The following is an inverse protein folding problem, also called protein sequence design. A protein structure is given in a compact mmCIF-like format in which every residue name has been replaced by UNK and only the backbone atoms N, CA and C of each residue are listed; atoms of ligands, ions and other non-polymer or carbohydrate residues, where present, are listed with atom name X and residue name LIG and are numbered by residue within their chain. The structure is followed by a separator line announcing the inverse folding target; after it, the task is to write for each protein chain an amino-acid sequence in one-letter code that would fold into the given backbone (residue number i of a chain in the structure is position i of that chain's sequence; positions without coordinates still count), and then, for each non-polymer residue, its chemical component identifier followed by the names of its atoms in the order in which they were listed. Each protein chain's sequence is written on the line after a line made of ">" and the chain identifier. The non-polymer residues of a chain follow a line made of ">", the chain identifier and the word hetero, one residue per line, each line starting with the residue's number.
data_IF_645872410572
#
_entry.id   IF_645872410572
#
_cell.length_a   1.000
_cell.length_b   1.000
_cell.length_c   1.000
_cell.angle_alpha   90.00
_cell.angle_beta   90.00
_cell.angle_gamma   90.00
#
_symmetry.space_group_name_H-M   'P 1'
#
loop_
_entity.id
_entity.type
_entity.pdbx_description
1 polymer ?
#
# COMPACT_ATOMS: atom_id res chain seq x y z
N UNK A 1 14.99 -17.11 -2.08
CA UNK A 1 16.57 -16.62 -1.23
C UNK A 1 16.27 -16.60 0.36
N UNK A 2 16.58 -16.68 1.50
CA UNK A 2 16.56 -16.88 2.79
C UNK A 2 16.13 -15.66 3.62
N UNK A 3 16.92 -14.65 2.66
CA UNK A 3 16.90 -13.17 2.94
C UNK A 3 15.02 -12.72 3.21
N UNK A 4 14.59 -13.32 1.55
CA UNK A 4 13.58 -12.73 1.55
C UNK A 4 12.22 -12.84 2.61
N UNK A 5 12.17 -14.03 3.42
CA UNK A 5 11.29 -14.98 4.27
C UNK A 5 12.03 -14.28 5.27
N UNK A 6 12.71 -13.80 5.80
CA UNK A 6 13.33 -12.86 6.76
C UNK A 6 12.63 -11.49 7.18
N UNK A 7 12.30 -10.53 5.71
CA UNK A 7 12.14 -9.63 5.96
C UNK A 7 10.53 -9.67 6.11
N UNK A 8 10.10 -10.55 5.06
CA UNK A 8 8.33 -10.41 5.43
C UNK A 8 8.40 -10.74 6.92
N UNK A 9 8.67 -11.49 7.59
CA UNK A 9 8.40 -11.93 8.47
C UNK A 9 8.62 -11.21 9.97
N UNK A 10 9.90 -10.11 9.76
CA UNK A 10 10.07 -8.96 11.04
C UNK A 10 9.09 -7.79 10.41
N UNK A 11 8.90 -7.40 9.27
CA UNK A 11 7.62 -6.44 8.38
C UNK A 11 6.50 -7.19 9.15
N UNK A 12 5.40 -8.21 9.45
CA UNK A 12 4.38 -8.91 10.04
C UNK A 12 4.68 -8.58 11.64
N UNK A 13 5.69 -9.23 12.08
CA UNK A 13 5.78 -9.34 13.65
C UNK A 13 6.53 -7.69 13.99
N UNK A 14 6.71 -6.89 13.37
CA UNK A 14 6.62 -4.86 13.85
C UNK A 14 5.07 -4.43 13.87
N UNK A 15 5.11 -4.81 12.87
CA UNK A 15 3.39 -4.42 12.58
C UNK A 15 2.43 -4.88 13.25
N UNK A 16 2.51 -5.61 14.11
CA UNK A 16 1.84 -6.35 15.01
C UNK A 16 2.25 -5.53 16.27
N UNK A 17 3.52 -5.28 16.90
CA UNK A 17 3.76 -4.41 17.43
C UNK A 17 3.00 -2.90 17.72
N UNK A 18 3.01 -2.54 15.91
CA UNK A 18 2.76 -1.30 16.21
C UNK A 18 0.87 -1.27 15.90
N UNK A 19 0.09 -1.89 15.65
CA UNK A 19 -1.24 -2.22 15.65
C UNK A 19 -1.67 -2.29 16.78
N UNK A 20 -1.24 -3.48 17.64
CA UNK A 20 -1.73 -4.00 18.90
C UNK A 20 -0.96 -3.47 20.50
N UNK A 21 -0.09 -3.46 20.42
CA UNK A 21 1.04 -2.97 21.70
C UNK A 21 1.25 -1.31 21.41
N UNK A 22 0.96 -0.80 19.92
CA UNK A 22 0.22 0.88 20.42
C UNK A 22 1.87 1.13 20.26
N UNK A 23 3.39 0.44 20.01
CA UNK A 23 4.63 1.36 19.86
C UNK A 23 4.48 2.15 18.80
N UNK A 24 5.74 3.14 19.13
CA UNK A 24 6.23 4.09 17.99
C UNK A 24 6.87 3.40 16.93
N UNK A 25 6.68 3.87 15.60
CA UNK A 25 7.51 3.04 14.36
C UNK A 25 8.91 3.09 15.01
N UNK A 26 10.06 3.91 15.60
CA UNK A 26 10.85 3.91 15.95
C UNK A 26 11.46 3.40 16.86
N UNK A 27 10.81 3.14 17.89
CA UNK A 27 10.95 2.67 18.87
C UNK A 27 11.05 0.74 18.18
N UNK A 28 9.90 0.30 17.40
CA UNK A 28 10.04 -0.80 16.94
C UNK A 28 11.24 -1.43 16.05
N UNK A 29 11.55 0.13 15.20
CA UNK A 29 12.33 -0.10 14.27
C UNK A 29 14.24 -0.16 14.69
N UNK A 30 14.24 0.90 16.31
CA UNK A 30 15.87 0.43 17.08
C UNK A 30 15.90 -0.86 17.41
N UNK A 31 14.71 -1.84 17.91
CA UNK A 31 14.97 -2.92 18.22
C UNK A 31 15.69 -4.19 17.37
N UNK A 32 15.55 -3.45 16.00
CA UNK A 32 15.57 -3.99 14.70
C UNK A 32 16.93 -3.92 14.49
N UNK A 33 17.76 -2.78 15.07
CA UNK A 33 19.01 -2.29 14.77
C UNK A 33 20.07 -3.37 15.63
N UNK A 34 19.50 -3.41 17.04
CA UNK A 34 20.26 -4.37 18.03
C UNK A 34 21.61 -5.53 17.69
N UNK A 35 20.55 -6.06 16.21
CA UNK A 35 21.14 -7.46 16.20
C UNK A 35 22.26 -7.32 14.72
N UNK A 36 22.31 -5.92 14.42
CA UNK A 36 23.48 -5.58 13.60
C UNK A 36 23.03 -6.29 12.14
N UNK A 37 21.78 -6.58 11.69
CA UNK A 37 21.54 -7.51 10.82
C UNK A 37 21.05 -6.19 9.99
N UNK A 38 21.43 -6.34 8.85
CA UNK A 38 20.96 -5.32 7.43
C UNK A 38 19.94 -5.85 6.70
N UNK A 39 18.42 -5.50 6.95
CA UNK A 39 17.31 -5.72 6.07
C UNK A 39 17.14 -4.93 4.85
N UNK A 40 16.84 -5.80 3.17
CA UNK A 40 16.82 -5.21 2.37
C UNK A 40 15.69 -4.78 2.20
N UNK A 41 15.53 -3.60 1.63
CA UNK A 41 14.37 -2.36 1.70
C UNK A 41 13.61 -2.81 0.15
N UNK A 42 12.15 -2.52 0.31
CA UNK A 42 11.80 -2.62 -0.74
C UNK A 42 11.49 -2.11 -2.12
N UNK A 43 11.50 -2.72 -3.16
CA UNK A 43 12.09 -2.52 -4.28
C UNK A 43 10.22 -2.14 -4.94
N UNK A 44 10.28 -1.51 -6.14
CA UNK A 44 8.75 -1.36 -6.94
C UNK A 44 8.61 -2.76 -8.13
N UNK A 45 7.55 -2.49 -8.62
CA UNK A 45 7.37 -3.58 -9.36
C UNK A 45 7.59 -3.54 -11.05
N UNK A 46 8.69 -2.57 -11.30
CA UNK A 46 8.99 -2.13 -12.53
C UNK A 46 10.16 -3.33 -12.65
N UNK A 47 10.30 -3.62 -14.32
CA UNK A 47 10.96 -3.99 -15.17
C UNK A 47 12.39 -3.18 -15.04
N UNK A 48 13.59 -3.75 -14.57
CA UNK A 48 14.96 -3.43 -14.63
C UNK A 48 15.72 -3.26 -13.21
N UNK A 49 16.23 -2.13 -13.48
CA UNK A 49 16.52 -1.38 -12.33
C UNK A 49 16.03 -0.69 -11.18
N UNK A 50 16.10 -1.19 -10.15
CA UNK A 50 15.29 -0.73 -8.83
C UNK A 50 16.06 0.81 -8.47
N UNK A 51 15.64 2.31 -8.36
CA UNK A 51 15.95 3.42 -8.30
C UNK A 51 15.61 4.12 -7.35
N UNK A 52 14.65 3.68 -6.57
CA UNK A 52 13.92 3.85 -5.56
C UNK A 52 13.58 2.71 -4.35
N UNK A 53 13.44 2.88 -2.95
CA UNK A 53 13.57 2.10 -1.90
C UNK A 53 13.08 2.35 -0.81
N UNK A 54 12.19 1.23 -0.36
CA UNK A 54 11.57 1.66 0.90
C UNK A 54 12.10 1.08 1.91
N UNK A 55 12.35 1.41 3.32
CA UNK A 55 12.42 0.65 4.64
C UNK A 55 11.82 0.14 5.07
N UNK A 56 11.45 -0.54 6.15
CA UNK A 56 11.33 -1.11 7.22
C UNK A 56 10.17 -0.21 7.93
N UNK A 57 11.07 1.10 7.97
CA UNK A 57 10.97 1.98 9.04
C UNK A 57 10.08 3.00 7.86
N UNK A 58 10.10 3.18 7.03
CA UNK A 58 8.86 4.38 5.89
C UNK A 58 7.45 2.92 5.79
N UNK A 59 7.68 1.92 6.31
CA UNK A 59 6.47 1.16 6.18
C UNK A 59 5.93 1.11 7.57
N UNK A 60 6.43 1.51 8.62
CA UNK A 60 6.04 1.28 9.83
C UNK A 60 5.63 2.63 10.13
N UNK A 61 5.85 3.59 9.51
CA UNK A 61 5.36 4.76 9.62
C UNK A 61 4.27 4.98 8.73
N UNK A 62 3.89 4.42 7.54
CA UNK A 62 2.81 4.49 7.19
C UNK A 62 1.92 3.52 7.74
N UNK A 63 1.85 2.62 8.56
CA UNK A 63 0.93 1.97 9.01
C UNK A 63 0.38 2.66 10.04
N UNK A 64 1.47 3.29 11.04
CA UNK A 64 1.19 4.08 11.88
C UNK A 64 0.28 5.08 11.68
N UNK A 65 0.50 5.76 10.82
CA UNK A 65 -0.71 6.69 10.41
C UNK A 65 -1.91 6.37 9.44
N UNK A 66 -2.17 5.02 8.94
CA UNK A 66 -2.75 4.94 8.88
C UNK A 66 -3.72 4.12 9.53
N UNK A 67 -3.55 3.82 10.92
CA UNK A 67 -3.87 3.75 12.30
C UNK A 67 -4.78 4.88 12.74
N UNK A 68 -3.91 5.93 12.71
CA UNK A 68 -4.33 7.43 13.37
C UNK A 68 -5.18 8.12 12.04
N UNK A 69 -5.33 8.33 10.79
CA UNK A 69 -6.12 8.32 9.74
C UNK A 69 -7.61 7.78 9.47
N UNK A 70 -7.32 6.41 10.26
CA UNK A 70 -8.99 5.55 10.00
C UNK A 70 -8.95 4.84 8.79
N UNK A 71 -7.71 4.89 8.65
CA UNK A 71 -7.36 3.74 7.11
C UNK A 71 -6.94 2.32 7.52
N UNK A 72 -7.00 1.93 8.53
CA UNK A 72 -7.00 0.81 8.82
C UNK A 72 -7.07 0.33 10.47
N UNK A 73 -7.96 -0.38 10.39
CA UNK A 73 -8.89 -0.62 11.81
C UNK A 73 -8.99 -2.32 11.77
N UNK A 74 -8.69 -2.98 12.47
CA UNK A 74 -8.46 -4.60 12.63
C UNK A 74 -9.84 -5.13 13.36
N UNK A 75 -10.96 -3.99 13.94
CA UNK A 75 -11.71 -4.28 14.69
C UNK A 75 -13.03 -4.34 13.50
N UNK A 76 -12.66 -3.86 12.05
CA UNK A 76 -13.99 -3.96 11.35
C UNK A 76 -13.56 -4.56 9.84
N UNK A 77 -12.17 -4.65 9.76
CA UNK A 77 -11.37 -4.97 8.46
C UNK A 77 -11.96 -6.76 8.28
N UNK A 78 -12.21 -6.60 7.01
CA UNK A 78 -12.90 -8.20 6.39
C UNK A 78 -11.79 -8.59 5.59
N UNK A 79 -11.01 -9.38 6.23
CA UNK A 79 -9.94 -10.15 5.56
C UNK A 79 -10.59 -10.82 4.36
N UNK A 80 -11.92 -11.51 4.34
CA UNK A 80 -12.46 -12.49 3.42
C UNK A 80 -13.05 -11.72 2.13
N UNK A 81 -13.85 -10.41 2.54
CA UNK A 81 -13.68 -9.63 1.51
C UNK A 81 -12.34 -9.07 0.61
N UNK A 82 -11.67 -8.47 1.31
CA UNK A 82 -10.53 -8.35 0.46
C UNK A 82 -9.51 -8.98 -0.08
N UNK A 83 -9.18 -10.66 0.82
CA UNK A 83 -8.73 -11.71 -0.23
C UNK A 83 -9.38 -11.80 -1.89
N UNK A 84 -10.95 -12.15 -1.52
CA UNK A 84 -11.85 -12.01 -2.48
C UNK A 84 -11.25 -11.47 -3.42
N UNK A 85 -11.72 -9.91 -3.62
CA UNK A 85 -11.68 -8.84 -4.42
C UNK A 85 -10.33 -8.63 -5.42
N UNK A 86 -8.91 -8.67 -4.00
CA UNK A 86 -7.55 -8.54 -4.80
C UNK A 86 -7.46 -9.47 -5.46
N UNK A 87 -8.59 -10.55 -5.71
CA UNK A 87 -8.00 -11.55 -7.22
C UNK A 87 -8.65 -11.10 -8.66
N UNK A 88 -7.68 -11.75 -9.41
CA UNK A 88 -8.09 -11.36 -11.20
C UNK A 88 -9.53 -11.82 -11.11
N UNK A 89 -10.02 -12.62 -10.91
CA UNK A 89 -11.50 -13.29 -11.22
C UNK A 89 -12.51 -12.61 -10.65
N UNK A 90 -12.18 -11.59 -9.81
CA UNK A 90 -13.48 -11.12 -9.03
C UNK A 90 -13.08 -9.27 -8.94
N UNK A 91 -12.39 -8.53 -10.35
CA UNK A 91 -12.29 -7.85 -10.38
C UNK A 91 -10.99 -6.75 -10.34
N UNK A 92 -10.22 -7.27 -9.44
CA UNK A 92 -9.13 -7.12 -9.09
C UNK A 92 -8.83 -5.42 -8.69
N UNK A 93 -9.65 -5.75 -7.61
CA UNK A 93 -9.67 -3.89 -6.76
C UNK A 93 -9.14 -4.04 -5.06
N UNK A 94 -8.76 -2.66 -4.84
CA UNK A 94 -8.46 -2.71 -3.24
C UNK A 94 -8.91 -1.26 -2.99
N UNK A 95 -9.06 -1.29 -1.55
CA UNK A 95 -9.14 -0.04 -0.82
C UNK A 95 -8.17 0.85 -0.16
N UNK A 96 -7.45 1.47 -0.81
CA UNK A 96 -6.75 2.27 -0.45
C UNK A 96 -7.00 3.17 0.49
N UNK A 97 -8.18 3.99 0.46
CA UNK A 97 -8.59 4.58 1.60
C UNK A 97 -10.05 4.03 1.90
N UNK A 98 -10.59 3.34 3.40
CA UNK A 98 -11.23 2.99 3.31
C UNK A 98 -12.91 3.96 3.34
N UNK A 99 -13.73 3.48 2.31
CA UNK A 99 -15.38 4.34 1.60
C UNK A 99 -14.96 5.42 1.32
N UNK A 100 -13.70 6.19 0.47
CA UNK A 100 -13.26 7.43 0.06
C UNK A 100 -12.75 6.68 -1.49
N UNK A 101 -11.47 5.98 -1.16
CA UNK A 101 -10.79 5.85 -2.53
C UNK A 101 -10.39 4.61 -2.76
N UNK A 102 -10.98 3.75 -3.82
CA UNK A 102 -10.51 2.84 -4.39
C UNK A 102 -9.00 2.45 -5.28
N UNK A 103 -8.64 1.42 -5.83
CA UNK A 103 -7.71 1.55 -7.07
C UNK A 103 -8.20 -0.07 -7.53
N UNK A 104 -8.71 -0.08 -9.01
CA UNK A 104 -9.21 -1.74 -9.53
C UNK A 104 -8.21 -1.54 -10.87
N UNK A 105 -8.52 -2.68 -11.72
CA UNK A 105 -7.69 -2.85 -12.69
C UNK A 105 -8.82 -2.63 -13.88
N UNK A 106 -8.43 -2.25 -14.93
CA UNK A 106 -9.03 -1.11 -16.10
C UNK A 106 -9.92 -2.29 -16.79
N UNK A 107 -11.38 -2.10 -16.69
CA UNK A 107 -12.37 -2.82 -17.65
C UNK A 107 -12.05 -2.87 -18.75
N UNK A 108 -12.75 -3.66 -19.52
CA UNK A 108 -12.91 -4.04 -21.57
C UNK A 108 -14.23 -3.86 -21.51
N UNK A 109 -14.78 -3.59 -23.24
CA UNK A 109 -15.83 -3.64 -23.55
C UNK A 109 -16.28 -4.77 -23.32
N UNK A 110 -15.68 -5.99 -22.79
CA UNK A 110 -16.95 -7.57 -22.33
C UNK A 110 -16.15 -8.01 -21.45
N UNK A 111 -16.67 -8.74 -20.57
CA UNK A 111 -16.08 -9.75 -20.03
C UNK A 111 -15.17 -11.30 -20.37
N UNK A 112 -14.15 -11.63 -20.82
CA UNK A 112 -13.46 -12.63 -21.12
C UNK A 112 -12.39 -12.94 -20.61
N UNK A 113 -12.23 -14.09 -20.87
CA UNK A 113 -10.62 -14.53 -20.71
C UNK A 113 -9.74 -14.83 -21.51
N UNK A 114 -8.52 -13.61 -21.06
CA UNK A 114 -7.49 -13.81 -22.45
C UNK A 114 -6.27 -14.24 -22.01
N UNK A 115 -4.99 -14.81 -22.55
CA UNK A 115 -4.10 -15.03 -21.89
C UNK A 115 -3.96 -15.83 -20.29
N UNK A 116 -5.07 -16.39 -20.08
CA UNK A 116 -5.44 -17.16 -18.80
C UNK A 116 -5.42 -15.59 -17.65
N UNK A 117 -5.48 -14.25 -18.39
CA UNK A 117 -6.02 -13.18 -17.26
C UNK A 117 -7.90 -12.93 -17.81
N UNK A 118 -8.27 -12.62 -16.64
CA UNK A 118 -9.65 -12.52 -16.76
C UNK A 118 -10.31 -11.11 -16.82
N UNK A 119 -10.67 -10.77 -17.80
CA UNK A 119 -11.29 -9.07 -18.31
C UNK A 119 -12.53 -8.88 -17.88
N UNK A 120 -12.83 -7.92 -17.19
CA UNK A 120 -14.37 -7.30 -16.70
C UNK A 120 -15.01 -6.46 -17.16
N UNK A 121 -16.47 -5.93 -17.70
CA UNK A 121 -16.63 -5.39 -18.35
C UNK A 121 -17.35 -4.36 -17.02
N UNK A 122 -17.51 -3.07 -17.39
CA UNK A 122 -18.07 -2.33 -16.32
C UNK A 122 -18.81 -2.84 -15.58
N UNK A 123 -19.88 -3.71 -15.71
CA UNK A 123 -20.83 -4.21 -15.09
C UNK A 123 -20.43 -5.01 -13.71
N UNK A 124 -19.73 -6.02 -13.85
CA UNK A 124 -19.09 -6.69 -13.23
C UNK A 124 -18.81 -5.71 -12.01
N UNK A 125 -18.56 -4.86 -11.97
CA UNK A 125 -18.37 -3.87 -10.80
C UNK A 125 -19.60 -3.39 -10.20
N UNK A 126 -20.76 -3.40 -10.43
CA UNK A 126 -21.67 -2.23 -10.72
C UNK A 126 -22.24 -2.82 -8.99
N UNK A 127 -22.47 -4.08 -8.67
CA UNK A 127 -23.27 -4.61 -7.53
C UNK A 127 -22.19 -4.09 -5.76
N UNK A 128 -20.81 -4.21 -6.82
CA UNK A 128 -20.47 -3.82 -5.42
C UNK A 128 -20.28 -2.76 -5.18
N UNK A 129 -19.91 -1.31 -6.32
CA UNK A 129 -19.67 0.08 -6.58
C UNK A 129 -21.37 0.62 -5.78
N UNK A 130 -22.69 0.12 -6.35
CA UNK A 130 -23.67 0.76 -5.37
C UNK A 130 -23.71 0.24 -4.12
N UNK A 131 -23.16 -0.69 -3.80
CA UNK A 131 -23.65 -1.15 -2.20
C UNK A 131 -22.56 -0.63 -1.36
N UNK A 132 -21.19 0.51 -1.90
CA UNK A 132 -20.43 0.26 -1.13
C UNK A 132 -20.45 2.60 -1.79
N UNK A 133 -21.66 2.92 -1.93
CA UNK A 133 -21.39 3.98 -2.49
C UNK A 133 -20.35 4.91 -3.25
N UNK A 134 -19.90 4.07 -4.23
CA UNK A 134 -18.97 4.66 -5.28
C UNK A 134 -20.15 5.10 -5.86
N UNK A 135 -19.52 6.49 -6.59
CA UNK A 135 -20.36 7.56 -7.29
C UNK A 135 -19.44 7.68 -8.06
N UNK A 136 -18.44 7.97 -8.11
CA UNK A 136 -17.68 8.54 -8.96
C UNK A 136 -16.06 7.54 -9.81
N UNK A 137 -16.31 7.20 -11.28
CA UNK A 137 -15.42 6.69 -11.61
C UNK A 137 -14.25 7.24 -12.57
N UNK A 138 -12.66 7.23 -11.79
CA UNK A 138 -11.59 8.01 -13.14
C UNK A 138 -10.90 6.93 -13.72
N UNK A 139 -10.88 7.47 -15.10
CA UNK A 139 -9.95 6.23 -16.56
C UNK A 139 -8.59 7.89 -16.17
N UNK A 140 -7.64 6.70 -16.15
CA UNK A 140 -6.52 7.13 -16.48
C UNK A 140 -5.67 6.52 -17.91
N UNK A 141 -5.50 5.83 -18.89
CA UNK A 141 -5.41 5.45 -19.88
C UNK A 141 -6.56 4.99 -20.87
N UNK A 142 -5.56 4.84 -21.89
CA UNK A 142 -6.65 4.44 -23.18
C UNK A 142 -8.08 3.90 -23.48
N UNK A 143 -8.81 4.22 -23.86
CA UNK A 143 -10.44 4.04 -23.64
C UNK A 143 -10.40 2.86 -24.33
N UNK A 144 -10.97 1.72 -23.12
CA UNK A 144 -10.91 0.03 -23.43
C UNK A 144 -11.92 -0.09 -23.69
N UNK A 145 -13.23 0.85 -22.76
CA UNK A 145 -14.84 0.73 -23.25
C UNK A 145 -15.29 2.06 -23.13
N UNK A 146 -16.69 1.69 -23.85
CA UNK A 146 -17.06 3.25 -23.57
C UNK A 146 -17.82 3.80 -22.00
N UNK A 147 -17.24 4.98 -22.23
CA UNK A 147 -18.35 5.58 -20.72
C UNK A 147 -19.48 5.63 -20.28
N UNK A 148 -20.11 5.95 -21.19
CA UNK A 148 -21.49 5.70 -21.30
C UNK A 148 -22.30 4.76 -20.26
N UNK A 149 -21.49 3.50 -20.26
CA UNK A 149 -22.00 2.06 -19.69
C UNK A 149 -21.90 2.69 -18.29
N UNK A 150 -20.77 3.71 -17.49
CA UNK A 150 -20.86 3.85 -16.27
C UNK A 150 -21.98 5.01 -15.82
N UNK A 151 -22.16 6.13 -17.01
CA UNK A 151 -22.70 7.37 -16.46
C UNK A 151 -24.59 6.50 -16.47
N UNK A 152 -24.45 5.39 -17.49
CA UNK A 152 -26.43 4.99 -17.72
C UNK A 152 -26.77 4.28 -16.75
N UNK A 153 -25.66 3.65 -15.76
CA UNK A 153 -25.64 3.06 -14.82
C UNK A 153 -25.61 4.20 -13.27
N UNK A 154 -25.60 4.98 -13.35
CA UNK A 154 -25.91 6.28 -12.80
C UNK A 154 -24.17 6.74 -11.84
N UNK A 155 -23.28 6.09 -12.42
CA UNK A 155 -22.44 7.01 -12.13
C UNK A 155 -21.30 7.78 -12.57
N UNK A 156 -20.59 8.91 -11.66
CA UNK A 156 -20.15 9.84 -12.91
C UNK A 156 -18.42 9.46 -13.43
N UNK A 157 -18.40 9.71 -14.68
CA UNK A 157 -17.06 9.10 -15.04
C UNK A 157 -16.17 10.16 -16.12
N UNK A 158 -14.97 10.21 -15.65
CA UNK A 158 -13.86 11.25 -16.11
C UNK A 158 -12.91 10.55 -16.48
N UNK A 159 -12.14 11.11 -17.73
CA UNK A 159 -10.93 10.93 -18.42
C UNK A 159 -10.28 11.56 -18.24
N UNK A 160 -9.01 11.46 -17.29
CA UNK A 160 -7.89 11.83 -17.16
C UNK A 160 -6.09 11.32 -17.67
N UNK A 161 -6.64 11.07 -19.15
CA UNK A 161 -5.21 9.81 -19.61
C UNK A 161 -4.16 10.99 -19.76
N UNK A 162 -3.25 10.08 -19.18
CA UNK A 162 -1.87 10.36 -19.46
C UNK A 162 -1.53 8.74 -19.57
N UNK A 163 0.36 8.84 -20.47
CA UNK A 163 0.93 7.75 -20.97
C UNK A 163 1.21 6.53 -20.16
N UNK A 164 1.35 5.20 -20.19
CA UNK A 164 1.75 4.28 -19.25
C UNK A 164 3.13 4.20 -19.00
N UNK A 165 3.66 3.99 -17.44
CA UNK A 165 4.35 4.58 -17.28
C UNK A 165 4.68 5.73 -16.96
N UNK A 166 4.66 6.96 -17.32
CA UNK A 166 4.53 8.41 -17.39
C UNK A 166 4.41 9.00 -16.08
N UNK A 167 4.79 10.07 -15.87
CA UNK A 167 4.19 10.75 -14.99
C UNK A 167 3.14 11.72 -15.59
N UNK A 168 1.99 12.81 -14.37
CA UNK A 168 0.71 13.07 -14.56
C UNK A 168 1.75 14.65 -14.81
N UNK A 169 0.80 15.16 -15.30
CA UNK A 169 1.10 16.53 -15.55
C UNK A 169 -0.08 17.41 -14.47
N UNK A 170 0.67 18.78 -14.04
CA UNK A 170 0.02 19.83 -12.80
C UNK A 170 -1.73 19.47 -13.06
N UNK A 171 -1.79 20.05 -14.29
CA UNK A 171 -3.62 19.81 -14.83
C UNK A 171 -4.01 18.23 -14.43
N UNK A 172 -3.45 17.63 -14.63
CA UNK A 172 -4.23 16.13 -14.61
C UNK A 172 -3.98 15.73 -12.92
N UNK A 173 -3.10 16.27 -12.34
CA UNK A 173 -2.90 16.53 -10.71
C UNK A 173 -4.14 17.57 -10.09
N UNK A 174 -4.30 18.57 -10.59
CA UNK A 174 -5.39 19.60 -10.03
C UNK A 174 -7.08 19.28 -10.58
N UNK A 175 -7.05 18.82 -11.49
CA UNK A 175 -8.60 17.99 -12.16
C UNK A 175 -8.76 16.81 -10.91
N UNK A 176 -7.61 16.13 -10.64
CA UNK A 176 -7.73 14.69 -10.14
C UNK A 176 -8.42 15.12 -8.51
N UNK A 177 -7.74 16.24 -8.29
CA UNK A 177 -8.07 16.56 -6.69
C UNK A 177 -9.31 17.22 -6.75
N UNK A 178 -9.57 18.37 -7.59
CA UNK A 178 -10.70 18.63 -7.80
C UNK A 178 -11.82 17.77 -7.77
N UNK A 179 -11.94 16.98 -8.57
CA UNK A 179 -12.92 15.57 -8.54
C UNK A 179 -13.14 14.99 -7.26
N UNK A 180 -11.95 14.23 -6.49
CA UNK A 180 -12.21 13.94 -5.30
C UNK A 180 -12.57 14.39 -3.92
N UNK A 181 -12.34 15.96 -4.15
CA UNK A 181 -12.73 16.82 -3.18
C UNK A 181 -14.20 17.23 -3.07
N UNK A 182 -15.07 16.47 -4.38
CA UNK A 182 -16.27 17.25 -4.53
C UNK A 182 -16.75 15.92 -5.00
N UNK A 183 -16.45 14.87 -4.97
CA UNK A 183 -16.88 13.62 -5.52
C UNK A 183 -18.09 13.52 -3.75
N UNK A 184 -19.79 13.11 -4.11
CA UNK A 184 -20.69 13.06 -2.85
C UNK A 184 -20.49 11.70 -2.12
N UNK A 185 -19.64 10.61 -2.90
CA UNK A 185 -19.32 9.35 -2.11
C UNK A 185 -18.21 8.77 -2.82
N UNK A 186 -17.61 7.40 -2.44
CA UNK A 186 -16.47 7.05 -2.98
C UNK A 186 -15.58 6.80 -4.13
N UNK A 187 -14.81 6.74 -4.42
CA UNK A 187 -14.07 6.84 -6.18
C UNK A 187 -13.41 5.99 -6.06
N UNK A 188 -14.19 5.62 -7.47
CA UNK A 188 -12.57 4.56 -7.88
C UNK A 188 -12.13 4.84 -8.78
N UNK A 189 -10.73 4.07 -9.05
CA UNK A 189 -9.74 4.93 -9.89
C UNK A 189 -9.25 3.40 -10.45
N UNK A 190 -8.95 3.65 -11.70
CA UNK A 190 -8.54 2.87 -12.28
C UNK A 190 -7.05 3.50 -13.93
N UNK A 191 -6.18 2.18 -14.12
CA UNK A 191 -5.69 2.82 -15.43
C UNK A 191 -5.58 1.49 -16.24
N UNK A 192 -4.61 0.81 -16.38
CA UNK A 192 -4.58 -0.72 -17.38
C UNK A 192 -4.95 -1.68 -16.09
N UNK A 193 -3.46 -1.99 -15.11
CA UNK A 193 -3.29 -2.73 -14.19
C UNK A 193 -4.13 -2.09 -12.69
N UNK A 194 -4.37 -0.86 -13.14
CA UNK A 194 -4.38 -0.30 -11.48
C UNK A 194 -3.23 0.25 -10.77
N UNK A 195 -2.26 0.16 -11.10
CA UNK A 195 -1.51 0.15 -9.98
C UNK A 195 -0.41 1.51 -10.42
N UNK A 196 0.36 1.65 -11.47
CA UNK A 196 1.75 2.54 -11.52
C UNK A 196 0.90 3.76 -11.56
N UNK A 197 -0.07 4.61 -12.62
CA UNK A 197 -0.95 5.96 -12.83
C UNK A 197 -1.86 5.78 -11.57
N UNK A 198 -2.47 4.74 -10.98
CA UNK A 198 -3.63 4.94 -10.59
C UNK A 198 -2.79 4.95 -8.92
N UNK A 199 -1.95 4.50 -8.92
CA UNK A 199 -1.17 4.91 -6.93
C UNK A 199 -0.66 5.99 -7.16
N UNK A 200 -0.07 6.67 -8.32
CA UNK A 200 0.39 7.86 -8.53
C UNK A 200 -0.23 9.30 -8.25
N UNK A 201 -1.23 9.03 -8.34
CA UNK A 201 -2.71 9.95 -8.33
C UNK A 201 -3.54 10.03 -6.60
N UNK A 202 -3.62 9.12 -6.79
CA UNK A 202 -3.95 8.82 -4.85
C UNK A 202 -2.96 8.96 -4.05
N UNK A 203 -1.48 8.83 -4.32
CA UNK A 203 -0.50 9.14 -3.63
C UNK A 203 -0.81 10.54 -3.50
N UNK A 204 -1.03 11.52 -4.62
CA UNK A 204 -1.40 12.55 -4.82
C UNK A 204 -2.31 13.51 -3.59
N UNK A 205 -3.36 12.59 -3.41
CA UNK A 205 -4.19 13.34 -2.67
C UNK A 205 -3.90 12.39 -1.22
N UNK A 206 -3.16 11.42 -0.88
CA UNK A 206 -3.14 11.33 0.34
C UNK A 206 -1.65 11.94 0.99
N UNK A 207 -0.93 12.67 -0.12
CA UNK A 207 -0.01 13.47 0.47
C UNK A 207 -0.76 14.60 0.91
N UNK A 208 -1.46 15.59 0.09
CA UNK A 208 -2.34 16.79 0.20
C UNK A 208 -3.17 16.65 1.27
N UNK A 209 -4.20 15.55 1.55
CA UNK A 209 -4.79 15.55 2.97
C UNK A 209 -4.53 14.96 4.12
N UNK A 210 -3.50 14.53 3.85
CA UNK A 210 -3.19 13.61 5.44
C UNK A 210 -1.41 13.58 5.05
N UNK A 211 -0.93 14.38 4.95
CA UNK A 211 0.17 14.87 5.06
C UNK A 211 1.52 14.05 5.33
N UNK A 212 1.57 12.99 4.87
CA UNK A 212 1.83 11.65 4.64
C UNK A 212 2.90 12.11 3.84
N UNK A 213 4.51 11.47 4.06
CA UNK A 213 5.36 11.57 3.10
C UNK A 213 5.52 10.79 1.76
N UNK A 214 6.17 11.13 0.64
CA UNK A 214 6.07 10.14 -0.68
C UNK A 214 6.38 8.72 -0.38
N UNK A 215 7.28 8.68 0.76
CA UNK A 215 7.81 7.23 1.22
C UNK A 215 6.88 6.97 1.91
N UNK A 216 6.32 6.74 2.82
CA UNK A 216 4.87 6.53 3.72
C UNK A 216 3.52 6.46 3.25
N UNK A 217 3.45 6.67 2.05
CA UNK A 217 2.44 7.28 0.82
C UNK A 217 2.67 6.06 0.29
N UNK A 218 3.53 5.99 -0.35
CA UNK A 218 4.06 4.07 -1.09
C UNK A 218 3.53 3.45 -0.59
N UNK A 219 4.31 3.59 0.13
CA UNK A 219 4.91 2.10 1.67
C UNK A 219 3.02 1.70 1.91
N UNK A 220 2.19 2.64 2.36
CA UNK A 220 0.62 2.56 2.68
C UNK A 220 -0.30 2.16 1.15
N UNK A 221 -0.38 2.31 0.31
CA UNK A 221 -0.54 2.00 -0.77
C UNK A 221 -0.18 0.52 -1.14
N UNK A 222 0.73 0.55 -1.27
CA UNK A 222 1.42 -1.11 -1.86
C UNK A 222 0.90 -2.11 -0.64
N UNK A 223 1.07 -1.62 0.75
CA UNK A 223 0.39 -2.55 1.69
C UNK A 223 -1.37 -2.87 1.38
N UNK A 224 -1.89 -1.49 0.72
CA UNK A 224 -3.13 -2.10 0.74
C UNK A 224 -3.64 -3.36 -1.22
N UNK A 225 -2.74 -2.66 -1.34
CA UNK A 225 -2.32 -3.00 -3.10
C UNK A 225 -1.02 -2.94 -3.77
N UNK A 226 -0.35 -4.38 -3.49
CA UNK A 226 1.27 -4.33 -4.34
C UNK A 226 1.31 -4.00 -5.31
N UNK A 227 2.34 -3.51 -5.90
CA UNK A 227 3.34 -2.96 -6.53
C UNK A 227 2.69 -2.09 -7.23
N UNK A 228 1.80 -0.70 -6.51
CA UNK A 228 1.68 0.42 -6.84
C UNK A 228 2.84 1.32 -6.63
N UNK A 229 2.58 2.28 -7.76
CA UNK A 229 3.32 3.27 -7.77
C UNK A 229 4.76 3.04 -8.41
N UNK A 230 5.00 3.13 -10.14
CA UNK A 230 6.26 2.41 -10.62
C UNK A 230 7.11 3.00 -11.20
N UNK A 231 8.62 2.66 -11.10
CA UNK A 231 9.33 3.32 -11.75
C UNK A 231 9.66 5.28 -11.39
N UNK A 232 9.83 6.07 -12.27
CA UNK A 232 9.80 7.56 -12.38
C UNK A 232 9.14 7.87 -11.26
N UNK A 233 7.33 7.30 -11.51
CA UNK A 233 6.99 7.72 -10.62
C UNK A 233 6.77 8.04 -9.10
N UNK A 234 7.70 6.96 -8.51
CA UNK A 234 8.26 7.07 -7.36
C UNK A 234 8.89 8.66 -6.93
N UNK A 235 9.91 8.89 -7.97
CA UNK A 235 11.01 10.01 -7.88
C UNK A 235 10.24 11.55 -8.22
N UNK A 236 8.78 11.27 -8.74
CA UNK A 236 7.85 12.24 -8.96
C UNK A 236 7.29 12.58 -7.95
N UNK A 237 7.06 11.54 -7.18
CA UNK A 237 5.94 11.81 -5.97
C UNK A 237 6.73 12.41 -4.45
N UNK A 238 8.20 11.92 -4.89
CA UNK A 238 9.21 12.67 -3.54
C UNK A 238 9.07 14.17 -3.77
N UNK A 239 9.03 14.72 -5.28
CA UNK A 239 9.34 15.69 -5.77
C UNK A 239 7.90 16.92 -5.75
N UNK A 240 6.73 16.14 -5.58
CA UNK A 240 5.80 16.35 -5.34
C UNK A 240 5.13 16.52 -4.22
N UNK A 241 6.01 16.37 -3.01
CA UNK A 241 5.88 16.01 -1.50
C UNK A 241 5.44 17.36 -1.35
N UNK A 242 6.31 18.71 -1.00
CA UNK A 242 6.02 19.96 -0.64
C UNK A 242 5.28 21.26 -0.61
N UNK A 243 4.99 20.80 -2.33
CA UNK A 243 3.97 21.29 -3.22
C UNK A 243 2.58 20.56 -2.43
N UNK A 244 2.38 19.53 -2.50
CA UNK A 244 1.03 18.51 -2.10
C UNK A 244 0.91 18.97 -0.89
N UNK A 245 2.09 18.77 0.51
CA UNK A 245 2.03 19.76 1.61
C UNK A 245 1.17 20.86 1.87
N UNK A 246 1.60 21.66 1.45
CA UNK A 246 1.19 23.27 0.87
C UNK A 246 0.31 23.38 0.53
N UNK A 247 -0.43 22.84 -0.64
CA UNK A 247 -1.51 22.81 -0.96
C UNK A 247 -2.64 22.29 -0.13
N UNK A 248 -2.39 21.33 0.79
CA UNK A 248 -2.92 21.02 1.63
C UNK A 248 -3.55 21.52 2.90
N UNK A 249 -2.20 22.43 3.10
CA UNK A 249 -2.49 23.12 4.66
C UNK A 249 -3.43 24.44 4.00
N UNK A 250 -3.04 25.04 3.03
CA UNK A 250 -3.99 25.96 2.41
C UNK A 250 -5.36 25.63 2.26
N UNK A 251 -5.68 24.45 1.69
CA UNK A 251 -6.97 23.81 2.15
C UNK A 251 -7.50 23.43 2.98
N UNK A 252 -6.62 22.64 3.92
CA UNK A 252 -7.19 23.05 5.56
C UNK A 252 -7.75 24.18 5.75
N UNK A 253 -6.83 25.24 5.68
CA UNK A 253 -7.05 26.56 6.07
C UNK A 253 -8.23 27.25 6.00
N UNK A 254 -8.78 27.22 4.65
CA UNK A 254 -9.53 27.50 3.54
C UNK A 254 -11.14 26.65 4.29
N UNK A 255 -11.22 25.25 4.69
CA UNK A 255 -12.29 25.04 5.36
C UNK A 255 -12.58 25.42 6.79
N UNK A 256 -11.37 25.60 7.67
CA UNK A 256 -11.36 25.83 8.83
C UNK A 256 -12.12 27.68 8.73
N UNK A 257 -11.58 28.83 8.11
CA UNK A 257 -12.20 29.67 7.77
C UNK A 257 -13.96 29.80 7.56
N UNK A 258 -14.33 29.01 6.60
CA UNK A 258 -15.52 28.85 5.68
C UNK A 258 -16.41 28.33 7.27
N UNK A 259 -15.80 26.89 7.75
CA UNK A 259 -16.60 26.54 9.15
C UNK A 259 -16.76 27.63 10.15
N UNK A 260 -15.76 28.59 10.37
CA UNK A 260 -16.16 29.81 10.89
C UNK A 260 -17.16 30.43 10.92
N UNK A 261 -17.00 30.94 9.75
CA UNK A 261 -18.06 32.12 9.13
C UNK A 261 -19.33 31.28 8.71
N UNK A 262 -19.59 29.98 8.37
CA UNK A 262 -21.21 29.33 8.70
C UNK A 262 -21.42 29.49 10.16
N UNK A 263 -20.73 28.89 10.90
CA UNK A 263 -21.03 28.96 12.57
C UNK A 263 -21.32 30.22 13.12
N UNK A 264 -20.82 31.66 12.61
CA UNK A 264 -21.07 32.95 12.90
C UNK A 264 -22.47 33.03 12.44
N UNK A 265 -22.63 32.85 11.13
CA UNK A 265 -23.99 32.96 10.40
C UNK A 265 -24.80 32.82 11.07
N UNK A 266 -24.98 31.23 11.82
CA UNK A 266 -26.06 30.87 12.71
C UNK A 266 -26.04 31.35 13.74
N UNK A 267 -24.94 31.23 14.37
CA UNK A 267 -25.27 32.25 15.79
C UNK A 267 -25.25 33.86 15.63
N UNK A 268 -25.31 34.66 14.14
CA UNK A 268 -26.16 35.88 14.26
C UNK A 268 -27.75 35.35 13.36
N UNK A 269 -27.70 34.49 12.83
CA UNK A 269 -29.19 34.06 12.39
C UNK A 269 -30.07 33.53 12.98
N UNK A 270 -30.16 33.97 14.22
CA UNK A 270 -31.05 33.55 15.61
C UNK A 270 -32.06 34.79 15.43
N UNK A 271 -31.65 35.92 15.11
CA UNK A 271 -32.84 36.99 15.18
C UNK A 271 -33.61 37.44 14.31
N UNK A 272 -33.17 37.02 12.86
CA UNK A 272 -33.87 37.02 11.81
C UNK A 272 -34.58 35.63 11.14
N UNK A 273 -35.66 35.50 11.32
CA UNK A 273 -36.26 35.04 10.27
C UNK A 273 -37.14 35.98 9.02
N UNK A 274 -37.07 35.60 7.93
CA UNK A 274 -37.01 36.51 7.04
C UNK A 274 -37.38 34.85 5.89
N UNK A 275 -38.53 34.58 5.39
CA UNK A 275 -38.59 33.19 4.20
C UNK A 275 -38.25 34.52 3.17
N UNK A 276 -38.06 34.59 2.22
CA UNK A 276 -38.45 34.87 0.67
C UNK A 276 -37.82 33.50 -0.07
N UNK A 277 -38.65 33.50 -1.22
CA UNK A 277 -38.52 32.31 -2.52
C UNK A 277 -38.30 32.98 -3.74
N UNK A 278 -37.91 32.00 -4.65
CA UNK A 278 -37.72 32.45 -5.87
C UNK A 278 -36.03 32.61 -6.57
N UNK A 279 -35.75 31.33 -7.23
CA UNK A 279 -36.12 31.00 -8.86
C UNK A 279 -34.09 31.64 -9.09
N UNK A 280 -33.58 30.69 -9.48
CA UNK A 280 -32.58 30.72 -10.38
C UNK A 280 -32.74 29.84 -11.53
N UNK A 281 -32.66 30.36 -12.52
CA UNK A 281 -32.79 30.19 -13.99
C UNK A 281 -31.18 28.99 -14.32
N UNK A 282 -31.58 27.93 -15.64
CA UNK A 282 -30.84 27.14 -16.33
C UNK A 282 -29.88 28.03 -17.30
N UNK A 283 -28.52 27.79 -17.31
CA UNK A 283 -27.52 28.06 -18.25
C UNK A 283 -26.97 26.69 -19.10
N UNK A 284 -27.18 26.14 -20.11
CA UNK A 284 -26.19 25.21 -20.89
C UNK A 284 -25.22 25.68 -21.92
N UNK A 285 -24.42 24.98 -21.88
CA UNK A 285 -23.28 24.79 -22.96
C UNK A 285 -21.77 25.45 -22.95
N UNK A 286 -21.15 24.61 -22.92
CA UNK A 286 -20.91 24.09 -24.45
C UNK A 286 -19.17 23.34 -24.42
N UNK A 287 -19.08 22.12 -25.03
CA UNK A 287 -18.41 21.19 -25.06
C UNK A 287 -17.36 21.63 -26.40
N UNK A 288 -16.09 21.17 -26.43
CA UNK A 288 -14.83 21.57 -27.50
C UNK A 288 -13.55 21.19 -27.22
N UNK A 289 -12.35 20.31 -27.62
CA UNK A 289 -12.83 19.42 -28.86
C UNK A 289 -12.05 18.02 -28.42
N UNK A 290 -11.64 17.17 -29.32
CA UNK A 290 -10.92 16.03 -29.14
C UNK A 290 -9.26 15.56 -29.56
N UNK A 291 -8.80 15.52 -28.82
CA UNK A 291 -7.56 14.48 -29.27
C UNK A 291 -7.46 13.14 -30.30
N UNK A 292 -6.71 13.73 -31.41
CA UNK A 292 -6.80 12.52 -32.21
C UNK A 292 -5.68 11.61 -32.25
N UNK A 293 -6.69 10.11 -31.67
CA UNK A 293 -6.32 8.85 -31.89
C UNK A 293 -5.00 8.63 -33.16
N UNK A 294 -4.06 8.56 -32.32
CA UNK A 294 -2.98 7.95 -33.30
C UNK A 294 -2.55 6.60 -32.68
N UNK A 295 -3.26 5.83 -34.01
CA UNK A 295 -3.15 4.03 -34.28
C UNK A 295 -1.43 3.60 -33.99
N UNK A 296 -0.99 3.66 -32.46
CA UNK A 296 0.14 3.19 -32.56
C UNK A 296 0.08 1.61 -31.76
N UNK A 297 0.77 0.51 -32.91
CA UNK A 297 1.32 -0.37 -32.67
C UNK A 297 0.98 -1.49 -31.61
N UNK A 298 0.13 -2.85 -31.81
CA UNK A 298 0.00 -3.49 -30.57
C UNK A 298 2.00 -3.85 -29.68
N UNK A 299 2.18 -2.56 -29.05
CA UNK A 299 3.09 -2.72 -28.49
C UNK A 299 3.30 -2.94 -27.07
N UNK A 300 3.88 -4.27 -25.99
CA UNK A 300 3.48 -4.75 -24.86
C UNK A 300 3.79 -3.51 -23.70
N UNK A 301 2.73 -3.14 -23.63
CA UNK A 301 2.78 -1.81 -22.17
C UNK A 301 3.12 -2.63 -21.28
N UNK A 302 3.67 -1.55 -20.19
CA UNK A 302 3.94 -2.02 -18.84
C UNK A 302 2.91 -2.73 -18.13
N UNK A 303 1.51 -2.45 -18.03
CA UNK A 303 0.28 -2.76 -17.85
C UNK A 303 0.02 -4.08 -18.31
N UNK A 304 0.13 -4.36 -19.50
CA UNK A 304 0.02 -5.91 -19.85
C UNK A 304 1.06 -6.88 -19.17
N UNK A 305 2.52 -6.42 -19.21
CA UNK A 305 3.44 -7.01 -18.20
C UNK A 305 2.95 -7.43 -16.98
N UNK A 306 2.36 -6.33 -16.40
CA UNK A 306 1.87 -6.70 -14.73
C UNK A 306 0.72 -7.29 -14.50
N UNK A 307 -0.08 -7.51 -15.74
CA UNK A 307 -1.46 -8.62 -15.61
C UNK A 307 -1.35 -9.94 -15.86
N UNK A 308 -0.47 -9.90 -16.68
CA UNK A 308 0.86 -11.49 -17.27
C UNK A 308 1.30 -11.82 -15.72
N UNK A 309 2.21 -11.47 -14.68
CA UNK A 309 2.79 -11.51 -13.96
C UNK A 309 1.64 -11.73 -12.30
N UNK A 310 0.31 -11.10 -12.58
CA UNK A 310 -0.63 -11.42 -11.48
C UNK A 310 -1.50 -12.91 -12.15
N UNK A 311 -2.12 -13.23 -13.15
CA UNK A 311 -2.73 -14.23 -13.29
C UNK A 311 -1.47 -15.66 -13.44
N UNK A 312 -0.13 -15.62 -13.39
CA UNK A 312 0.63 -16.59 -13.04
C UNK A 312 0.50 -16.59 -11.79
N UNK A 313 0.76 -15.84 -10.70
CA UNK A 313 0.20 -16.16 -9.37
C UNK A 313 -1.13 -16.77 -8.99
N UNK A 314 -1.71 -16.88 -9.63
CA UNK A 314 -2.84 -17.94 -9.56
C UNK A 314 -2.81 -19.55 -9.94
N UNK A 315 -1.87 -20.07 -8.87
CA UNK A 315 -1.57 -21.71 -8.48
C UNK A 315 -1.37 -22.10 -7.36
N UNK A 316 -1.09 -20.77 -6.25
CA UNK A 316 -0.64 -21.63 -4.95
C UNK A 316 -1.89 -20.83 -4.29
N UNK A 317 -2.28 -21.95 -3.46
CA UNK A 317 -3.24 -21.56 -1.98
C UNK A 317 -2.07 -21.91 -1.06
N UNK A 318 -1.62 -20.64 -0.27
CA UNK A 318 -0.86 -21.06 0.67
C UNK A 318 -2.12 -21.30 1.63
N UNK A 319 -2.54 -21.72 1.81
CA UNK A 319 -2.85 -22.46 2.90
C UNK A 319 -1.68 -23.77 3.44
N UNK A 320 -1.19 -23.21 4.26
CA UNK A 320 -0.03 -23.68 5.43
C UNK A 320 -1.36 -23.42 6.74
N UNK A 321 -1.39 -24.92 6.83
CA UNK A 321 -2.48 -25.14 7.45
C UNK A 321 -1.90 -24.56 9.20
N UNK A 322 -2.28 -23.87 10.11
CA UNK A 322 -1.73 -23.07 11.28
C UNK A 322 -1.42 -24.51 12.21
N UNK A 323 -1.89 -25.72 11.90
CA UNK A 323 -1.86 -26.75 13.01
C UNK A 323 -0.43 -27.70 12.91
N UNK A 324 0.46 -27.00 11.58
CA UNK A 324 1.96 -27.87 11.57
C UNK A 324 3.24 -27.39 12.37
N UNK A 325 3.25 -26.32 12.89
CA UNK A 325 4.11 -25.31 13.44
C UNK A 325 3.68 -26.07 14.98
N UNK A 326 2.80 -26.17 15.75
CA UNK A 326 2.64 -26.17 17.28
C UNK A 326 2.65 -27.93 17.86
N UNK A 327 2.76 -28.80 16.89
CA UNK A 327 3.13 -29.94 17.43
C UNK A 327 4.64 -30.88 17.49
N UNK A 328 5.48 -29.90 17.39
CA UNK A 328 6.92 -30.60 17.36
C UNK A 328 7.68 -29.99 18.78
N UNK A 329 6.61 -29.55 19.95
CA UNK A 329 7.43 -29.32 20.82
C UNK A 329 6.50 -30.06 22.16
N UNK A 330 5.75 -30.89 22.24
CA UNK A 330 5.23 -31.81 23.26
C UNK A 330 5.93 -32.72 22.96
N UNK A 331 6.80 -33.76 23.49
CA UNK A 331 6.88 -35.09 23.49
C UNK A 331 7.59 -34.84 25.02
N UNK A 332 6.80 -35.41 26.03
CA UNK A 332 6.77 -35.69 27.61
C UNK A 332 8.07 -37.06 27.17
N UNK A 333 9.65 -36.58 28.39
CA UNK A 333 9.99 -37.24 29.03
C UNK A 333 9.49 -38.58 29.74
N UNK A 334 9.04 -39.55 29.56
CA UNK A 334 8.78 -40.48 30.83
C UNK A 334 10.28 -40.96 30.86
N UNK A 335 10.48 -41.02 32.59
CA UNK A 335 11.52 -41.75 33.31
C UNK A 335 10.79 -43.64 33.06
N UNK A 336 11.59 -43.97 32.96
CA UNK A 336 11.39 -45.53 32.96
C UNK A 336 12.05 -46.16 33.84
N UNK A 337 12.67 -46.43 35.11
CA UNK A 337 13.40 -47.48 35.52
C UNK A 337 13.86 -48.38 34.87
N UNK A 338 15.32 -49.15 35.21
CA UNK A 338 15.27 -50.14 34.82
C UNK A 338 15.41 -51.27 36.37
N UNK A 339 14.80 -52.40 36.97
CA UNK A 339 15.45 -53.20 37.60
C UNK A 339 16.38 -53.96 37.84
N UNK A 340 17.03 -54.70 38.73
CA UNK A 340 18.37 -55.33 38.98
C UNK A 340 18.17 -56.95 38.15
N UNK A 341 19.17 -57.72 37.37
CA UNK A 341 19.36 -58.56 37.87
C UNK A 341 20.72 -59.45 36.94
N UNK A 342 21.47 -59.57 37.15
CA UNK A 342 22.93 -60.72 36.90
C UNK A 342 23.77 -60.68 35.71
N UNK A 343 25.01 -60.13 36.34
CA UNK A 343 26.08 -61.34 36.61
C UNK A 343 27.31 -60.74 35.88
N UNK A 344 28.40 -61.28 36.90
CA UNK A 344 29.70 -61.26 36.64
C UNK A 344 30.43 -60.10 35.75
N UNK A 345 31.67 -60.23 36.74
CA UNK A 345 33.38 -59.14 35.73
C UNK A 345 33.73 -58.44 36.91
N UNK A 346 34.70 -59.17 37.59
CA UNK A 346 36.01 -58.44 37.96
C UNK A 346 36.53 -56.75 37.73
N UNK A 347 37.04 -56.19 38.34
CA UNK A 347 38.50 -55.44 38.67
C UNK A 347 38.67 -54.11 38.68
N UNK A 348 38.80 -53.61 39.98
CA UNK A 348 39.50 -52.77 40.39
C UNK A 348 39.99 -51.35 40.28
N UNK A 349 40.05 -50.23 40.53
CA UNK A 349 40.74 -49.56 41.67
C UNK A 349 41.33 -48.25 41.03
N UNK A 350 40.88 -46.93 42.00
CA UNK A 350 42.12 -46.24 42.31
C UNK A 350 41.54 -44.81 41.41
N UNK A 351 41.31 -43.81 41.88
CA UNK A 351 41.77 -42.52 42.46
C UNK A 351 42.67 -41.63 41.91
N UNK A 352 42.95 -40.51 41.15
CA UNK A 352 43.66 -39.56 41.92
C UNK A 352 43.42 -38.41 40.72
N UNK A 353 43.53 -37.04 41.61
CA UNK A 353 43.40 -35.41 41.27
C UNK A 353 45.01 -35.61 40.81
N UNK A 354 45.51 -34.32 40.31
CA UNK A 354 46.16 -33.58 40.51
C UNK A 354 46.03 -32.48 39.45
N UNK A 355 46.47 -30.76 39.92
CA UNK A 355 46.61 -29.75 39.34
C UNK A 355 48.41 -29.88 38.19
N UNK A 356 48.37 -28.68 37.38
CA UNK A 356 49.47 -28.05 37.09
C UNK A 356 49.04 -26.75 36.12
N UNK A 357 50.17 -25.80 36.19
CA UNK A 357 50.41 -24.30 35.48
C UNK A 357 50.66 -24.39 34.11
N UNK A 358 50.46 -23.49 33.31
CA UNK A 358 51.38 -22.55 32.96
C UNK A 358 51.06 -21.25 31.78
N UNK A 359 50.36 -20.11 32.71
CA UNK A 359 51.61 -19.39 31.44
C UNK A 359 51.43 -18.69 30.80
N UNK A 360 50.86 -18.01 29.92
CA UNK A 360 51.15 -17.02 28.88
C UNK A 360 51.02 -15.62 28.88
N UNK A 361 51.93 -14.56 28.44
CA UNK A 361 52.03 -12.92 28.74
C UNK A 361 51.43 -11.87 27.85
N UNK A 362 51.44 -10.76 28.31
CA UNK A 362 50.67 -9.56 27.37
C UNK A 362 51.40 -9.18 26.87
N UNK A 363 51.19 -7.93 25.89
CA UNK A 363 52.12 -7.04 25.51
C UNK A 363 50.77 -6.00 24.82
N UNK A 364 51.36 -4.50 25.02
CA UNK A 364 50.47 -3.30 25.29
C UNK A 364 50.99 -2.80 24.07
N UNK A 365 50.35 -1.96 22.92
CA UNK A 365 50.62 -1.34 21.84
C UNK A 365 51.72 0.18 21.96
N UNK A 366 52.18 0.08 20.75
CA UNK A 366 52.56 1.83 20.32
C UNK A 366 52.35 2.40 19.37
N UNK A 367 52.16 3.33 19.09
CA UNK A 367 51.62 4.53 17.36
C UNK A 367 51.89 4.51 15.99
N UNK A 368 51.40 4.70 15.15
CA UNK A 368 51.85 5.54 14.17
C UNK A 368 50.95 6.29 13.55
N UNK A 369 51.65 7.54 13.68
CA UNK A 369 51.79 8.70 12.63
C UNK A 369 50.87 9.07 11.90
N UNK A 370 50.26 10.10 11.42
CA UNK A 370 49.54 11.28 10.25
C UNK A 370 51.04 10.97 9.30
N UNK A 371 50.36 11.05 7.75
CA UNK A 371 51.07 11.49 6.60
C UNK A 371 50.00 12.10 5.49
N UNK A 372 50.70 13.43 4.78
CA UNK A 372 49.59 14.19 3.81
C UNK A 372 50.31 14.08 2.95
N UNK A 373 49.65 14.68 1.95
CA UNK A 373 49.55 14.76 0.38
C UNK A 373 50.18 13.89 -0.77
N UNK A 374 49.56 13.76 -1.50
CA UNK A 374 49.46 14.78 -2.53
C UNK A 374 48.11 14.15 -3.75
#
# INVERSE_FOLDING_TARGET
>A
SPGLISVYFIFSSSSFRIIYLRESPENVYRHLLFGNVSYLPFRDAAFGTCTFHLTLLDCFHAINKALQYGFLDFNSFDANEYEHYERAENGDFNWIIPKKIMAFSGPHSRSRTENGYPHHAPEAYFPYFKRHNVTTVIRLNKKMYDSRRFKDAGFDHYDLFFADGSIPNDAIIKAFLNICENAEGAIAVHCKAGLGRTGTLIACYIMKHYRMTAAETIAWIRICRPGSVIGTQQHFLLEKQSEMWLEGDVYRSKLKKTQKLAVTKILSGVDDISINDSKYQNASRKDSEPYSDEEETHTVTQGDKLRALKSKRQAKAYSVPLTVILQSSVQKSKQSEPSISDSAGLSKRTTRSTARKSSFKSTTPKPRTRSVLR
#
